data_IF_461995532561
#
_entry.id   IF_461995532561
#
_cell.length_a   1.000
_cell.length_b   1.000
_cell.length_c   1.000
_cell.angle_alpha   90.00
_cell.angle_beta   90.00
_cell.angle_gamma   90.00
#
_symmetry.space_group_name_H-M   'P 1'
#
loop_
_entity.id
_entity.type
_entity.pdbx_description
1 polymer ?
#
# COMPACT_ATOMS: atom_id res chain seq x y z
N UNK A 1 -24.66 -13.05 0.23
CA UNK A 1 -24.41 -11.58 -0.64
C UNK A 1 -23.35 -11.22 -0.41
N UNK A 2 -22.52 -10.74 -1.41
CA UNK A 2 -21.12 -10.66 -1.55
C UNK A 2 -21.14 -9.17 -0.87
N UNK A 3 -19.39 -9.30 -0.04
CA UNK A 3 -19.20 -8.20 0.70
C UNK A 3 -17.47 -8.49 0.35
N UNK A 4 -17.19 -7.18 0.82
CA UNK A 4 -15.15 -7.20 0.70
C UNK A 4 -14.77 -6.74 1.94
N UNK A 5 -13.61 -7.17 2.08
CA UNK A 5 -12.62 -6.31 2.87
C UNK A 5 -11.19 -5.50 2.17
N UNK A 6 -10.96 -4.53 2.64
CA UNK A 6 -10.31 -3.73 1.83
C UNK A 6 -9.09 -3.27 2.69
N UNK A 7 -7.77 -3.16 2.79
CA UNK A 7 -6.44 -2.81 3.45
C UNK A 7 -5.57 -2.35 1.87
N UNK A 8 -4.34 -1.47 2.62
CA UNK A 8 -3.41 -1.08 1.74
C UNK A 8 -1.99 -1.90 2.36
N UNK A 9 -0.70 -1.62 2.03
CA UNK A 9 0.45 -1.76 2.24
C UNK A 9 1.38 -0.61 1.11
N UNK A 10 2.43 -0.24 2.04
CA UNK A 10 3.21 0.61 1.40
C UNK A 10 2.69 1.86 1.52
N UNK A 11 1.99 2.76 2.56
CA UNK A 11 1.24 4.33 2.78
C UNK A 11 2.72 4.97 2.83
N UNK A 12 3.13 4.41 4.33
CA UNK A 12 4.69 5.18 4.59
C UNK A 12 5.84 5.34 3.99
N UNK A 13 6.08 4.11 3.14
CA UNK A 13 7.33 4.08 2.21
C UNK A 13 7.65 5.15 1.46
N UNK A 14 9.01 5.41 1.33
CA UNK A 14 10.28 6.22 0.55
C UNK A 14 10.20 5.88 -0.73
N UNK A 15 10.08 4.81 -1.08
CA UNK A 15 10.76 3.62 -2.12
C UNK A 15 9.64 2.32 -2.35
N UNK A 16 8.61 2.68 -3.70
CA UNK A 16 8.11 1.06 -3.83
C UNK A 16 6.59 1.68 -4.45
N UNK A 17 6.06 1.01 -4.35
CA UNK A 17 4.17 1.49 -4.71
C UNK A 17 3.91 1.50 -3.52
N UNK A 18 2.59 2.05 -3.36
CA UNK A 18 1.60 1.78 -2.78
C UNK A 18 0.34 0.81 -3.33
N UNK A 19 0.20 -0.23 -2.37
CA UNK A 19 -0.75 -1.55 -2.71
C UNK A 19 -2.12 -1.40 -2.36
N UNK A 20 -3.41 -1.28 -2.86
CA UNK A 20 -4.31 -1.62 -2.22
C UNK A 20 -5.05 -2.86 -2.52
N UNK A 21 -5.30 -3.71 -1.55
CA UNK A 21 -5.96 -5.12 -1.71
C UNK A 21 -7.03 -4.94 -1.56
N UNK A 22 -8.04 -5.80 -2.37
CA UNK A 22 -9.50 -6.01 -1.69
C UNK A 22 -9.47 -7.36 -2.37
N UNK A 23 -10.65 -8.24 -1.39
CA UNK A 23 -10.94 -9.27 -1.54
C UNK A 23 -12.25 -9.63 -0.98
N UNK A 24 -12.90 -10.58 -2.01
CA UNK A 24 -14.56 -11.13 -1.99
C UNK A 24 -15.02 -11.89 -1.86
N UNK A 25 -16.01 -11.97 -0.58
CA UNK A 25 -16.98 -13.56 -0.02
C UNK A 25 -17.94 -13.28 -0.16
N UNK A 26 -18.74 -14.45 0.01
CA UNK A 26 -20.29 -14.34 0.48
C UNK A 26 -20.59 -14.78 1.90
N UNK A 27 -19.06 -15.24 2.38
CA UNK A 27 -19.01 -15.30 3.98
C UNK A 27 -17.44 -15.98 4.25
N UNK A 28 -17.10 -15.76 5.52
CA UNK A 28 -16.11 -15.39 6.12
C UNK A 28 -15.07 -16.88 6.20
N UNK A 29 -15.95 -17.92 6.46
CA UNK A 29 -15.86 -19.18 6.82
C UNK A 29 -14.75 -20.09 6.21
N UNK A 30 -14.57 -19.58 4.93
CA UNK A 30 -13.19 -20.14 3.93
C UNK A 30 -11.62 -19.37 4.41
N UNK A 31 -12.20 -17.96 4.78
CA UNK A 31 -10.99 -17.16 5.47
C UNK A 31 -10.16 -17.36 6.93
N UNK A 32 -11.58 -17.74 7.88
CA UNK A 32 -11.30 -18.69 8.74
C UNK A 32 -10.93 -19.67 8.68
N UNK A 33 -10.99 -20.76 8.02
CA UNK A 33 -10.66 -22.28 7.65
C UNK A 33 -8.90 -22.20 7.40
N UNK A 34 -8.58 -20.62 6.29
CA UNK A 34 -6.88 -20.42 6.11
C UNK A 34 -6.75 -20.33 7.43
N UNK A 35 -6.81 -19.23 8.03
CA UNK A 35 -6.34 -18.91 9.56
C UNK A 35 -5.71 -17.58 9.62
N UNK A 36 -6.37 -16.12 8.30
CA UNK A 36 -5.85 -15.14 8.18
C UNK A 36 -6.00 -14.40 9.55
N UNK A 37 -6.50 -14.04 10.71
CA UNK A 37 -6.53 -13.22 11.62
C UNK A 37 -5.04 -13.59 12.30
N UNK A 38 -3.95 -14.43 12.25
CA UNK A 38 -2.90 -14.19 12.86
C UNK A 38 -2.13 -13.55 11.68
N UNK A 39 -2.25 -12.61 10.81
CA UNK A 39 -1.81 -12.40 9.48
C UNK A 39 -0.54 -11.48 10.02
N UNK A 40 -0.31 -10.82 11.26
CA UNK A 40 0.45 -9.47 12.01
C UNK A 40 1.68 -10.63 12.48
N UNK A 41 1.65 -12.04 12.61
CA UNK A 41 2.68 -13.03 13.61
C UNK A 41 3.59 -13.83 12.07
N UNK A 42 2.85 -14.01 11.06
CA UNK A 42 3.38 -14.80 9.65
C UNK A 42 5.21 -14.31 9.62
N UNK A 43 5.76 -15.55 9.42
CA UNK A 43 7.09 -15.29 8.44
C UNK A 43 6.54 -14.54 7.23
N UNK A 44 7.71 -14.13 6.63
CA UNK A 44 7.06 -13.53 5.22
C UNK A 44 6.79 -15.41 4.36
N UNK A 45 7.38 -15.80 4.37
CA UNK A 45 7.08 -17.35 3.70
C UNK A 45 5.98 -17.83 3.67
N UNK A 46 5.19 -17.92 5.51
CA UNK A 46 3.46 -18.24 5.75
C UNK A 46 3.07 -17.25 4.94
N UNK A 47 3.12 -16.18 4.72
CA UNK A 47 2.61 -14.91 4.69
C UNK A 47 2.37 -15.34 2.89
N UNK A 48 3.55 -15.81 2.38
CA UNK A 48 3.29 -16.51 0.85
C UNK A 48 2.25 -17.62 0.97
N UNK A 49 2.24 -18.64 1.51
CA UNK A 49 1.55 -19.55 1.63
C UNK A 49 -0.24 -19.35 1.45
N UNK A 50 0.00 -18.30 2.75
CA UNK A 50 -1.72 -17.96 2.95
C UNK A 50 -2.31 -17.29 1.61
N UNK A 51 -1.32 -16.33 1.25
CA UNK A 51 -1.71 -15.35 -0.04
C UNK A 51 -1.93 -16.65 -1.11
N UNK A 52 -1.66 -17.45 -1.52
CA UNK A 52 -1.65 -18.66 -2.43
C UNK A 52 -3.44 -19.33 -2.18
N UNK A 53 -3.38 -19.44 -0.62
CA UNK A 53 -4.86 -20.16 -0.47
C UNK A 53 -5.56 -18.93 -0.53
N UNK A 54 -5.60 -17.67 -0.22
CA UNK A 54 -6.85 -16.91 -0.33
C UNK A 54 -7.51 -17.00 -1.89
N UNK A 55 -5.84 -16.45 -3.06
CA UNK A 55 -6.16 -16.19 -4.25
C UNK A 55 -6.76 -17.45 -4.92
N UNK A 56 -6.67 -18.50 -4.18
CA UNK A 56 -7.06 -19.40 -5.22
C UNK A 56 -8.59 -19.96 -4.11
N UNK A 57 -9.02 -19.27 -3.43
CA UNK A 57 -10.17 -19.57 -2.75
C UNK A 57 -11.27 -18.45 -2.87
N UNK A 58 -10.98 -17.39 -3.46
CA UNK A 58 -11.69 -16.34 -3.08
C UNK A 58 -11.35 -15.42 -4.11
N UNK A 59 -12.36 -14.86 -4.77
CA UNK A 59 -12.46 -13.26 -5.65
C UNK A 59 -11.21 -12.04 -4.94
N UNK A 60 -10.40 -11.73 -5.65
CA UNK A 60 -9.78 -10.70 -5.33
C UNK A 60 -9.29 -9.54 -6.50
N UNK A 61 -8.61 -8.48 -5.96
CA UNK A 61 -8.19 -7.45 -6.86
C UNK A 61 -6.99 -7.20 -6.03
N UNK A 62 -6.21 -5.73 -6.53
CA UNK A 62 -5.47 -4.89 -6.31
C UNK A 62 -5.09 -3.50 -7.34
N UNK A 63 -4.99 -2.79 -6.45
CA UNK A 63 -5.16 -1.61 -7.21
C UNK A 63 -3.44 -0.90 -6.41
N UNK A 64 -2.43 -0.57 -8.07
CA UNK A 64 -1.19 -0.31 -7.36
C UNK A 64 -0.82 1.09 -8.10
N UNK A 65 -0.36 1.92 -7.27
CA UNK A 65 0.35 3.08 -7.83
C UNK A 65 1.97 3.42 -7.42
N UNK A 66 1.91 3.77 -8.47
CA UNK A 66 4.02 4.00 -8.93
C UNK A 66 4.50 4.81 -7.75
N UNK A 67 5.40 4.98 -7.04
CA UNK A 67 5.97 5.98 -6.63
C UNK A 67 5.92 7.69 -7.52
N UNK A 68 6.25 7.04 -8.43
CA UNK A 68 5.47 8.37 -10.13
C UNK A 68 4.22 9.06 -9.87
N UNK A 69 3.38 8.11 -9.76
CA UNK A 69 1.71 8.38 -9.66
C UNK A 69 1.23 8.72 -8.37
N UNK A 70 1.48 8.64 -7.18
CA UNK A 70 1.71 9.05 -5.94
C UNK A 70 2.47 10.64 -6.13
N UNK A 71 3.51 11.04 -6.71
CA UNK A 71 3.79 12.31 -6.34
C UNK A 71 3.28 12.88 -7.17
N UNK A 72 2.83 12.63 -9.06
CA UNK A 72 1.69 13.46 -9.72
C UNK A 72 0.87 13.51 -8.83
N UNK A 73 0.02 12.64 -8.54
CA UNK A 73 -1.31 12.69 -8.04
C UNK A 73 -1.22 13.84 -6.22
N UNK A 74 0.13 13.74 -5.93
CA UNK A 74 0.28 14.57 -4.57
C UNK A 74 0.39 16.37 -4.96
N UNK A 75 0.22 16.36 -6.22
CA UNK A 75 0.55 17.76 -6.35
C UNK A 75 -0.75 18.91 -6.49
N UNK A 76 -1.86 17.76 -6.71
CA UNK A 76 -3.25 18.51 -6.78
C UNK A 76 -4.18 17.79 -5.32
N UNK A 77 -3.80 16.31 -5.02
CA UNK A 77 -4.81 15.96 -3.48
C UNK A 77 -3.75 15.72 -2.45
N UNK A 78 -4.42 15.51 -1.33
CA UNK A 78 -3.97 14.74 -0.21
C UNK A 78 -3.36 13.33 -0.66
N UNK A 79 -2.02 12.49 0.63
CA UNK A 79 -2.37 10.64 0.57
C UNK A 79 -3.31 10.59 0.71
N UNK A 80 -4.33 11.40 1.42
CA UNK A 80 -5.45 10.43 2.31
C UNK A 80 -6.58 10.47 1.00
N UNK A 81 -6.35 11.50 -0.10
CA UNK A 81 -7.73 10.95 -0.83
C UNK A 81 -7.03 10.09 -2.09
N UNK A 82 -5.43 10.07 -2.43
CA UNK A 82 -5.31 9.14 -3.16
C UNK A 82 -5.43 7.60 -2.67
N UNK A 83 -5.41 7.49 -1.89
CA UNK A 83 -5.72 6.46 -0.63
C UNK A 83 -7.55 5.77 -0.97
N UNK A 84 -8.20 7.04 -0.57
CA UNK A 84 -9.21 7.11 -0.78
C UNK A 84 -10.00 6.76 -2.09
N UNK A 85 -9.51 6.85 -3.42
CA UNK A 85 -9.79 6.95 -4.91
C UNK A 85 -9.00 5.04 -4.92
N UNK A 86 -8.10 4.88 -4.37
CA UNK A 86 -7.51 3.52 -4.86
C UNK A 86 -8.57 2.79 -4.02
N UNK A 87 -9.05 2.99 -2.54
CA UNK A 87 -9.76 2.31 -1.84
C UNK A 87 -11.15 1.75 -2.93
N UNK A 88 -12.16 3.38 -3.32
CA UNK A 88 -12.81 3.24 -4.45
C UNK A 88 -12.63 1.84 -5.37
N UNK A 89 -12.08 2.62 -6.07
CA UNK A 89 -11.17 1.65 -7.50
C UNK A 89 -11.16 0.11 -7.16
N UNK A 90 -10.77 -0.41 -5.58
CA UNK A 90 -11.11 -1.07 -5.23
C UNK A 90 -12.05 -1.98 -5.19
N UNK A 91 -13.06 -1.50 -4.60
CA UNK A 91 -14.23 -1.78 -4.11
C UNK A 91 -15.40 -1.83 -5.26
N UNK A 92 -15.21 -1.31 -5.88
CA UNK A 92 -16.14 -0.74 -7.29
C UNK A 92 -15.89 -2.14 -8.34
N UNK A 93 -14.49 -2.71 -8.28
CA UNK A 93 -14.19 -3.80 -9.20
C UNK A 93 -15.23 -5.05 -9.25
N UNK A 94 -16.32 -5.10 -8.00
CA UNK A 94 -17.22 -6.23 -8.16
C UNK A 94 -18.40 -5.51 -7.36
N UNK A 95 -19.79 -5.94 -7.72
CA UNK A 95 -20.65 -5.06 -6.92
C UNK A 95 -21.08 -6.16 -5.40
N UNK A 96 -20.69 -5.50 -4.58
CA UNK A 96 -21.27 -5.81 -3.10
C UNK A 96 -22.07 -5.26 -2.35
N UNK A 97 -22.35 -5.61 -1.27
CA UNK A 97 -23.60 -4.93 -0.10
C UNK A 97 -23.13 -4.26 0.80
N UNK A 98 -21.77 -4.77 1.24
CA UNK A 98 -21.08 -4.27 2.33
C UNK A 98 -19.59 -4.14 1.95
N UNK A 99 -18.50 -3.15 1.86
CA UNK A 99 -17.04 -3.17 2.11
C UNK A 99 -16.54 -2.88 3.66
N UNK A 100 -15.79 -3.92 4.24
CA UNK A 100 -14.89 -3.08 5.30
C UNK A 100 -13.77 -3.11 4.86
N UNK A 101 -13.21 -1.38 5.72
CA UNK A 101 -12.03 -1.25 5.04
C UNK A 101 -10.81 -0.78 6.40
N UNK A 102 -9.99 -1.00 6.19
CA UNK A 102 -8.89 -0.22 7.60
C UNK A 102 -8.55 0.74 6.63
N UNK A 103 -9.10 1.60 8.21
CA UNK A 103 -8.92 3.31 8.05
C UNK A 103 -7.83 4.01 8.17
N UNK A 104 -7.34 4.99 6.94
CA UNK A 104 -5.72 5.10 6.69
C UNK A 104 -5.97 6.45 7.29
N UNK A 105 -7.37 7.31 7.56
CA UNK A 105 -7.51 8.48 7.76
C UNK A 105 -7.33 8.41 9.31
N UNK A 106 -7.29 9.58 10.43
CA UNK A 106 -7.46 9.61 11.86
C UNK A 106 -8.90 9.76 12.15
N UNK A 107 -10.18 9.92 10.93
CA UNK A 107 -11.43 10.16 11.26
C UNK A 107 -12.36 8.63 10.63
N UNK A 108 -12.64 7.63 11.17
CA UNK A 108 -13.05 6.72 10.61
C UNK A 108 -14.93 7.46 9.77
N UNK A 109 -15.23 8.27 10.80
CA UNK A 109 -16.94 8.38 10.26
C UNK A 109 -16.39 9.17 8.75
N UNK A 110 -15.87 9.91 8.62
CA UNK A 110 -15.65 10.86 7.74
C UNK A 110 -14.85 10.27 6.20
N UNK A 111 -14.05 9.28 6.65
CA UNK A 111 -13.47 8.68 5.74
C UNK A 111 -14.48 7.43 4.85
N UNK A 112 -15.39 6.31 5.75
CA UNK A 112 -16.46 6.20 5.51
C UNK A 112 -17.63 6.51 4.62
N UNK A 113 -18.03 7.52 5.00
CA UNK A 113 -18.80 8.74 4.28
C UNK A 113 -18.18 8.92 2.81
N UNK A 114 -17.26 9.40 2.92
CA UNK A 114 -16.31 9.99 1.53
C UNK A 114 -16.37 8.68 0.64
N UNK A 115 -15.80 7.32 0.93
CA UNK A 115 -15.84 6.43 0.66
C UNK A 115 -16.92 5.65 -0.26
N UNK A 116 -17.87 5.90 0.75
CA UNK A 116 -19.37 5.95 0.75
C UNK A 116 -20.27 6.27 -0.64
N UNK A 117 -19.77 7.38 -0.74
CA UNK A 117 -19.85 8.60 -2.11
C UNK A 117 -19.55 8.08 -3.22
N UNK A 118 -18.28 7.76 -3.52
CA UNK A 118 -17.29 7.06 -4.30
C UNK A 118 -17.95 5.25 -4.59
N UNK A 119 -18.66 4.78 -3.51
CA UNK A 119 -18.72 3.45 -3.85
C UNK A 119 -20.49 3.61 -3.11
N UNK A 120 -21.22 3.45 -4.18
CA UNK A 120 -22.71 3.90 -3.98
C UNK A 120 -23.77 2.71 -3.76
N UNK A 121 -22.89 1.49 -4.32
CA UNK A 121 -23.68 0.84 -4.01
C UNK A 121 -23.43 -0.45 -2.86
N UNK A 122 -22.49 0.13 -2.14
CA UNK A 122 -21.97 -1.22 -1.04
C UNK A 122 -21.97 0.18 0.22
N UNK A 123 -22.50 -0.58 1.70
CA UNK A 123 -22.31 0.03 2.77
C UNK A 123 -21.22 -0.02 3.29
N UNK A 124 -20.51 0.79 3.66
CA UNK A 124 -19.12 1.13 4.04
C UNK A 124 -18.92 1.32 5.74
N UNK A 125 -17.94 0.29 5.81
CA UNK A 125 -17.59 0.05 7.41
C UNK A 125 -16.18 0.27 7.23
N UNK A 126 -15.58 1.38 7.56
CA UNK A 126 -14.05 1.68 8.16
C UNK A 126 -13.74 1.65 9.32
N UNK A 127 -12.80 1.20 10.07
CA UNK A 127 -12.30 1.04 11.34
C UNK A 127 -10.72 1.08 11.23
N UNK A 128 -10.38 1.42 12.43
CA UNK A 128 -9.02 1.38 12.71
C UNK A 128 -8.52 0.11 13.09
N UNK A 129 -7.51 -0.96 12.03
CA UNK A 129 -6.91 -2.18 12.56
C UNK A 129 -8.51 -3.17 12.20
N UNK A 130 -8.78 -2.53 11.64
CA UNK A 130 -10.10 -3.48 11.03
C UNK A 130 -9.73 -4.77 10.83
N UNK A 131 -8.41 -5.30 10.09
CA UNK A 131 -7.78 -5.92 9.90
C UNK A 131 -7.51 -7.36 11.12
N UNK A 132 -7.59 -6.72 11.94
CA UNK A 132 -7.76 -7.76 13.19
C UNK A 132 -8.88 -7.81 14.09
N UNK A 133 -10.07 -7.14 13.10
CA UNK A 133 -11.55 -7.84 13.37
C UNK A 133 -12.05 -8.34 12.13
N UNK A 134 -11.49 -8.24 11.41
CA UNK A 134 -13.05 -8.40 9.99
C UNK A 134 -11.89 -9.35 9.00
N UNK A 135 -12.08 -11.29 8.83
CA UNK A 135 -11.24 -12.19 8.08
C UNK A 135 -11.21 -11.73 6.97
N UNK A 136 -12.09 -10.94 6.21
CA UNK A 136 -12.17 -10.22 5.21
C UNK A 136 -10.92 -9.43 4.97
N UNK A 137 -10.80 -8.23 5.82
CA UNK A 137 -9.45 -6.92 5.78
C UNK A 137 -8.34 -8.18 5.44
N UNK A 138 -8.14 -8.83 7.25
CA UNK A 138 -6.88 -9.23 7.20
C UNK A 138 -6.56 -10.22 5.90
N UNK A 139 -7.54 -10.55 4.80
CA UNK A 139 -7.03 -11.34 3.60
C UNK A 139 -6.63 -10.38 2.90
N UNK A 140 -7.26 -9.45 2.54
CA UNK A 140 -6.83 -7.87 2.12
C UNK A 140 -5.63 -7.64 2.02
N UNK A 141 -5.18 -7.34 3.40
CA UNK A 141 -3.98 -7.00 3.78
C UNK A 141 -2.62 -7.88 3.56
N UNK A 142 -3.13 -9.54 3.49
CA UNK A 142 -2.30 -10.02 3.21
C UNK A 142 -1.94 -9.93 1.65
N UNK A 143 -2.98 -10.08 0.75
CA UNK A 143 -2.90 -9.58 -0.69
C UNK A 143 -2.39 -8.69 -1.00
N UNK A 144 -2.16 -7.46 -0.19
CA UNK A 144 -1.89 -5.70 -0.74
C UNK A 144 -0.50 -6.41 -0.70
N UNK A 145 0.42 -6.92 0.70
CA UNK A 145 1.51 -6.76 1.55
C UNK A 145 2.30 -7.51 0.35
N UNK A 146 1.34 -8.68 -0.18
CA UNK A 146 2.56 -9.55 -0.66
C UNK A 146 2.68 -9.63 -1.80
N UNK A 147 1.59 -8.53 -2.55
CA UNK A 147 2.05 -8.36 -3.92
C UNK A 147 3.30 -6.95 -4.09
N UNK A 148 2.71 -5.92 -2.87
CA UNK A 148 3.83 -4.80 -3.13
C UNK A 148 5.54 -5.96 -2.49
N UNK A 149 5.48 -6.43 -1.38
CA UNK A 149 7.00 -6.95 -1.36
C UNK A 149 7.15 -7.97 -2.57
N UNK A 150 6.26 -8.64 -3.60
CA UNK A 150 6.96 -8.95 -4.80
C UNK A 150 7.31 -7.65 -5.61
N UNK A 151 7.22 -6.96 -5.85
CA UNK A 151 7.05 -5.47 -5.94
C UNK A 151 8.51 -5.37 -5.78
N UNK A 152 8.80 -4.85 -4.64
CA UNK A 152 9.92 -4.50 -4.26
C UNK A 152 11.24 -5.36 -4.40
N UNK A 153 10.94 -6.73 -4.92
CA UNK A 153 11.66 -7.78 -5.15
C UNK A 153 12.29 -7.06 -6.50
N UNK A 154 11.43 -7.10 -7.10
CA UNK A 154 11.49 -7.03 -8.46
C UNK A 154 12.93 -5.75 -8.84
N UNK A 155 11.82 -4.88 -8.27
CA UNK A 155 13.12 -3.60 -8.19
C UNK A 155 14.60 -3.55 -7.40
N UNK A 156 14.66 -4.76 -6.56
CA UNK A 156 15.61 -4.71 -6.04
C UNK A 156 17.07 -6.09 -7.08
N UNK A 157 15.96 -6.78 -7.63
CA UNK A 157 16.56 -7.07 -8.99
C UNK A 157 16.98 -6.03 -10.10
N UNK A 158 15.94 -5.44 -10.17
CA UNK A 158 16.45 -4.14 -11.29
C UNK A 158 17.66 -3.12 -11.03
N UNK A 159 17.81 -2.96 -10.09
CA UNK A 159 19.03 -2.25 -9.15
C UNK A 159 20.20 -3.05 -9.18
N UNK A 160 20.09 -4.32 -8.34
CA UNK A 160 21.12 -5.38 -8.52
C UNK A 160 21.87 -5.33 -6.94
N UNK A 161 21.06 -4.56 -6.40
CA UNK A 161 21.65 -3.75 -5.28
C UNK A 161 20.75 -4.20 -3.81
N UNK A 162 21.42 -4.23 -2.41
CA UNK A 162 20.18 -4.26 -1.37
C UNK A 162 19.71 -2.80 -1.28
N UNK A 163 18.14 -2.56 -1.30
CA UNK A 163 17.06 -1.79 -1.53
C UNK A 163 16.92 -1.28 -0.54
N UNK A 164 16.91 -2.36 0.69
CA UNK A 164 15.78 -2.59 1.89
C UNK A 164 14.68 -2.48 1.97
N UNK A 165 13.58 -2.32 2.74
CA UNK A 165 11.95 -2.38 2.89
C UNK A 165 11.36 -1.21 2.00
N UNK A 166 12.12 -0.27 1.45
CA UNK A 166 11.42 1.19 1.11
C UNK A 166 11.07 2.27 2.20
N UNK A 167 11.46 1.85 2.97
CA UNK A 167 10.74 2.46 4.36
C UNK A 167 11.78 3.42 4.90
N UNK A 168 11.58 4.72 5.17
CA UNK A 168 12.44 5.76 5.57
C UNK A 168 13.01 5.74 7.26
N UNK A 169 12.42 4.36 7.71
CA UNK A 169 12.91 3.68 9.29
C UNK A 169 14.32 3.09 8.48
N UNK A 170 14.30 2.20 7.46
CA UNK A 170 15.30 1.33 7.10
C UNK A 170 16.49 1.89 6.70
N UNK A 171 17.66 1.52 6.95
CA UNK A 171 19.10 2.15 7.23
C UNK A 171 19.55 1.88 5.55
N UNK A 172 19.34 0.73 5.03
CA UNK A 172 19.76 0.28 3.96
C UNK A 172 18.77 1.10 2.92
N UNK A 173 17.73 1.50 2.95
CA UNK A 173 16.78 2.17 2.07
C UNK A 173 17.15 3.67 2.14
N UNK A 174 17.53 3.92 3.06
CA UNK A 174 17.76 5.11 3.18
C UNK A 174 19.48 5.65 2.68
N UNK A 175 19.70 4.91 3.04
CA UNK A 175 21.77 4.91 2.12
C UNK A 175 22.06 4.28 0.76
N UNK A 176 21.13 3.76 0.56
CA UNK A 176 20.68 3.39 -1.14
C UNK A 176 20.33 4.41 -1.70
N UNK A 177 19.40 5.43 -1.30
CA UNK A 177 18.84 6.67 -1.90
C UNK A 177 19.60 7.94 -1.92
N UNK A 178 20.62 7.59 -0.50
CA UNK A 178 21.25 9.17 -0.48
C UNK A 178 22.62 9.06 -1.54
N UNK A 179 22.87 7.96 -1.18
CA UNK A 179 24.44 7.26 -2.37
C UNK A 179 24.06 7.48 -4.22
N UNK A 180 22.66 7.12 -4.11
CA UNK A 180 22.43 7.14 -5.73
C UNK A 180 22.43 8.94 -5.91
N UNK A 181 21.45 9.50 -5.12
CA UNK A 181 21.60 10.94 -5.72
C UNK A 181 22.84 11.75 -5.43
N UNK A 182 23.44 11.05 -4.33
CA UNK A 182 25.32 11.77 -4.13
C UNK A 182 25.73 11.80 -5.95
N UNK A 183 25.85 10.63 -6.87
CA UNK A 183 26.51 10.00 -7.69
C UNK A 183 25.62 10.90 -9.11
N UNK A 184 24.33 10.52 -8.90
CA UNK A 184 23.68 10.95 -10.38
C UNK A 184 22.87 12.05 -10.28
N UNK A 185 22.95 13.17 -8.94
CA UNK A 185 22.13 14.36 -8.79
C UNK A 185 20.63 14.22 -8.77
N UNK A 186 20.48 12.76 -9.27
CA UNK A 186 18.89 12.85 -9.19
C UNK A 186 18.64 12.09 -8.11
N UNK A 187 16.73 11.60 -7.77
CA UNK A 187 16.44 10.40 -7.30
C UNK A 187 16.78 9.36 -7.90
N UNK A 188 16.46 7.98 -7.49
CA UNK A 188 16.42 6.87 -8.44
C UNK A 188 15.08 6.91 -8.69
N UNK A 189 15.04 5.62 -10.07
CA UNK A 189 13.39 5.40 -10.11
C UNK A 189 13.06 4.68 -8.89
N UNK A 190 11.15 4.68 -8.92
CA UNK A 190 10.60 4.12 -7.79
C UNK A 190 10.71 5.12 -6.56
N UNK A 191 11.47 5.87 -6.03
CA UNK A 191 11.41 6.85 -5.73
C UNK A 191 10.29 7.49 -4.93
N UNK A 192 9.77 7.80 -4.22
CA UNK A 192 8.51 9.07 -3.71
C UNK A 192 9.69 10.31 -3.65
N UNK A 193 9.69 11.49 -4.47
CA UNK A 193 10.53 12.37 -4.23
C UNK A 193 9.40 13.43 -3.59
N UNK A 194 7.94 13.55 -3.49
CA UNK A 194 7.45 13.90 -2.64
C UNK A 194 7.60 13.71 -0.76
N UNK A 195 7.72 12.42 -0.29
CA UNK A 195 8.43 12.30 0.76
C UNK A 195 9.59 13.38 1.73
N UNK A 196 9.43 13.93 2.83
CA UNK A 196 10.13 14.88 2.96
C UNK A 196 11.78 14.37 3.62
N UNK A 197 12.08 13.43 3.78
CA UNK A 197 13.62 12.89 3.77
C UNK A 197 13.99 12.85 2.23
N UNK A 198 13.15 12.30 1.46
CA UNK A 198 14.03 12.63 0.13
C UNK A 198 14.18 14.11 -0.42
N UNK A 199 13.05 14.65 -0.39
CA UNK A 199 13.23 16.04 -0.52
C UNK A 199 14.36 16.94 -0.22
N UNK A 200 14.49 16.75 1.17
CA UNK A 200 15.67 17.23 2.04
C UNK A 200 17.03 17.10 1.46
N UNK A 201 17.10 15.41 1.06
CA UNK A 201 18.49 15.02 0.16
C UNK A 201 18.28 15.53 -1.03
N UNK A 202 17.41 15.87 -1.99
CA UNK A 202 17.51 16.91 -3.27
C UNK A 202 17.88 17.68 -2.92
N UNK A 203 17.23 18.63 -1.83
CA UNK A 203 17.78 20.07 -1.43
C UNK A 203 19.37 20.25 -1.12
N UNK A 204 19.57 19.59 -0.11
CA UNK A 204 20.79 19.90 0.11
C UNK A 204 22.22 19.17 -1.08
N UNK A 205 22.08 18.78 -2.06
CA UNK A 205 22.52 18.82 -3.07
C UNK A 205 22.27 19.45 -4.44
N UNK A 206 20.94 20.42 -4.31
CA UNK A 206 21.03 21.51 -5.08
C UNK A 206 22.25 22.60 -4.62
N UNK A 207 21.93 22.84 -3.24
CA UNK A 207 22.67 23.81 -2.99
C UNK A 207 23.86 23.87 -2.67
N UNK A 208 24.82 22.14 -2.41
CA UNK A 208 26.30 22.16 -2.80
C UNK A 208 26.71 22.37 -4.23
N UNK A 209 25.94 22.49 -5.44
CA UNK A 209 26.13 22.81 -6.65
C UNK A 209 26.67 24.58 -6.59
N UNK A 210 26.04 25.17 -6.11
CA UNK A 210 25.47 26.47 -6.24
C UNK A 210 27.37 27.11 -5.39
N UNK A 211 27.69 26.58 -4.49
CA UNK A 211 29.06 26.81 -3.71
C UNK A 211 30.09 26.59 -4.12
N UNK A 212 30.02 25.76 -5.25
CA UNK A 212 31.11 25.09 -5.68
C UNK A 212 31.56 26.36 -6.91
N UNK A 213 31.00 27.38 -7.21
CA UNK A 213 31.74 28.51 -8.44
C UNK A 213 32.32 29.57 -7.63
#
# INVERSE_FOLDING_TARGET
MMFCGVDEAGRGSVMGPLVVGAVFVDNDQILMDIGVKDSKKLTPRMRERMYDQIVGSAEWTVVVASAKDIDDRRKQMSLNDVELYMFADAVNTRQVSRAYADCPDVNETAFSRKLGTLCPSAEIIAKHKADDSYPVVSAASIVAKVTRDRMLDDIREEFGVNIGSGYPSDHYTMDFIKEWIRVNGKAPEHVRCSWEPVRQMLSAKANTKLTDW
#
